data_IF_176309613696
#
_entry.id   IF_176309613696
#
_cell.length_a   1.000
_cell.length_b   1.000
_cell.length_c   1.000
_cell.angle_alpha   90.00
_cell.angle_beta   90.00
_cell.angle_gamma   90.00
#
_symmetry.space_group_name_H-M   'P 1'
#
loop_
_entity.id
_entity.type
_entity.pdbx_description
1 polymer ?
#
# COMPACT_ATOMS: atom_id res chain seq x y z
N UNK A 1 13.88 7.26 15.22
CA UNK A 1 12.23 6.78 14.82
C UNK A 1 13.02 5.02 14.50
N UNK A 2 11.95 4.42 14.98
CA UNK A 2 12.60 2.38 14.36
C UNK A 2 12.00 2.12 12.99
N UNK A 3 12.69 1.82 11.96
CA UNK A 3 12.05 1.74 10.91
C UNK A 3 12.49 -0.10 11.07
N UNK A 4 12.13 -0.71 11.64
CA UNK A 4 12.53 -2.67 11.25
C UNK A 4 11.68 -3.62 10.89
N UNK A 5 10.55 -2.94 10.12
CA UNK A 5 9.79 -3.44 9.28
C UNK A 5 10.14 -3.30 7.70
N UNK A 6 10.05 -4.25 7.20
CA UNK A 6 10.46 -4.44 5.47
C UNK A 6 9.07 -4.35 4.63
N UNK A 7 8.38 -3.19 3.85
CA UNK A 7 7.29 -3.37 2.50
C UNK A 7 8.09 -3.39 0.90
N UNK A 8 7.06 -3.76 0.56
CA UNK A 8 7.77 -3.94 -0.70
C UNK A 8 6.70 -3.01 -1.30
N UNK A 9 7.10 -1.41 -1.89
CA UNK A 9 6.14 -1.19 -2.71
C UNK A 9 5.87 -1.39 -4.16
N UNK A 10 4.96 -1.19 -4.47
CA UNK A 10 4.58 -1.80 -5.92
C UNK A 10 4.22 -0.36 -6.83
N UNK A 11 4.93 -0.88 -7.84
CA UNK A 11 4.54 0.11 -8.88
C UNK A 11 4.45 -0.73 -10.27
N UNK A 12 3.04 -0.11 -10.62
CA UNK A 12 2.54 -0.45 -12.16
C UNK A 12 3.11 0.32 -12.93
N UNK A 13 3.31 -0.39 -14.30
CA UNK A 13 4.06 0.20 -15.50
C UNK A 13 3.26 -0.75 -17.09
N UNK A 14 2.57 0.44 -17.21
CA UNK A 14 1.82 0.08 -18.28
C UNK A 14 2.48 0.26 -20.07
N UNK A 15 2.56 -1.06 -20.50
CA UNK A 15 3.40 -0.98 -21.68
C UNK A 15 2.25 -1.29 -23.30
N UNK A 16 2.72 -0.58 -24.01
CA UNK A 16 1.93 -1.14 -25.65
C UNK A 16 2.74 -1.44 -26.70
N UNK A 17 2.65 -2.41 -27.26
CA UNK A 17 3.53 -2.89 -28.25
C UNK A 17 3.27 -2.37 -29.37
N UNK A 18 3.89 -2.65 -30.53
CA UNK A 18 3.87 -2.80 -31.67
C UNK A 18 2.75 -2.86 -32.41
N UNK A 19 1.67 -3.95 -31.67
CA UNK A 19 0.90 -3.99 -32.40
C UNK A 19 -0.73 -3.81 -31.64
N UNK A 20 -0.44 -2.70 -30.86
CA UNK A 20 -1.05 -1.84 -30.00
C UNK A 20 -1.56 -3.29 -28.82
N UNK A 21 -1.21 -3.99 -28.12
CA UNK A 21 -1.83 -4.38 -27.49
C UNK A 21 -0.81 -3.99 -25.70
N UNK A 22 -1.75 -4.07 -24.92
CA UNK A 22 -1.00 -3.62 -23.82
C UNK A 22 -0.86 -4.20 -23.19
N UNK A 23 0.40 -4.19 -22.23
CA UNK A 23 0.42 -5.45 -20.97
C UNK A 23 1.11 -4.38 -19.68
N UNK A 24 0.60 -4.93 -18.58
CA UNK A 24 1.25 -4.33 -17.65
C UNK A 24 2.58 -5.04 -16.91
N UNK A 25 3.46 -4.21 -15.87
CA UNK A 25 4.66 -5.03 -15.75
C UNK A 25 4.24 -4.58 -14.31
N UNK A 26 5.05 -4.86 -13.25
CA UNK A 26 5.04 -4.37 -11.79
C UNK A 26 6.48 -4.55 -11.33
N UNK A 27 6.68 -3.81 -10.56
CA UNK A 27 7.80 -3.53 -9.82
C UNK A 27 7.84 -3.60 -8.32
N UNK A 28 8.80 -4.51 -7.79
CA UNK A 28 8.75 -4.21 -6.03
C UNK A 28 9.70 -4.01 -5.41
N UNK A 29 9.60 -2.86 -5.00
CA UNK A 29 10.82 -1.70 -4.52
C UNK A 29 10.77 -2.68 -2.66
N UNK A 30 11.92 -2.96 -2.41
CA UNK A 30 11.80 -2.83 -0.48
C UNK A 30 12.29 -1.69 -0.07
N UNK A 31 11.42 -1.08 1.08
CA UNK A 31 11.79 0.00 1.83
C UNK A 31 11.69 -0.05 3.36
N UNK A 32 12.06 -0.04 3.99
CA UNK A 32 11.86 -0.28 5.29
C UNK A 32 11.41 1.27 6.29
N UNK A 33 10.08 0.61 7.31
CA UNK A 33 9.54 1.54 7.54
C UNK A 33 9.31 0.81 9.26
N UNK A 34 8.01 1.80 9.99
CA UNK A 34 7.73 1.48 11.04
C UNK A 34 6.16 1.26 10.90
N UNK A 35 5.71 -0.42 11.05
CA UNK A 35 4.02 -0.70 11.06
C UNK A 35 3.15 -0.50 12.39
N UNK A 36 2.42 -0.04 12.00
CA UNK A 36 1.49 0.82 13.66
C UNK A 36 0.14 0.45 13.13
N UNK A 37 -0.57 -0.13 13.94
CA UNK A 37 -2.24 -0.15 13.99
C UNK A 37 -2.89 1.16 13.80
N UNK A 38 -4.05 1.21 12.69
CA UNK A 38 -4.72 2.79 12.44
C UNK A 38 -5.08 3.39 13.75
N UNK A 39 -5.67 4.38 14.11
CA UNK A 39 -6.26 4.50 15.38
C UNK A 39 -7.74 4.11 15.19
N UNK A 40 -8.49 4.67 16.34
CA UNK A 40 -9.81 4.02 16.54
C UNK A 40 -10.58 5.43 15.72
N UNK A 41 -10.19 6.32 15.41
CA UNK A 41 -10.97 7.41 14.92
C UNK A 41 -10.94 7.08 13.32
N UNK A 42 -9.80 6.29 12.48
CA UNK A 42 -9.45 6.13 11.47
C UNK A 42 -9.96 4.75 11.03
N UNK A 43 -10.16 4.01 11.90
CA UNK A 43 -10.48 2.59 11.63
C UNK A 43 -12.76 2.92 11.39
N UNK A 44 -12.48 3.90 12.19
CA UNK A 44 -14.33 3.89 11.98
C UNK A 44 -14.48 4.61 10.84
N UNK A 45 -13.78 6.10 11.13
CA UNK A 45 -14.21 7.13 9.51
C UNK A 45 -13.78 6.27 8.38
N UNK A 46 -12.82 5.76 7.59
CA UNK A 46 -12.66 4.43 6.81
C UNK A 46 -13.73 3.81 6.62
N UNK A 47 -14.31 3.17 7.74
CA UNK A 47 -15.00 2.28 7.43
C UNK A 47 -17.01 2.84 7.12
N UNK A 48 -17.05 3.85 7.33
CA UNK A 48 -17.99 4.73 7.07
C UNK A 48 -17.76 4.92 5.44
N UNK A 49 -16.80 4.97 5.00
CA UNK A 49 -16.38 5.45 3.73
C UNK A 49 -15.71 4.07 2.82
N UNK A 50 -16.87 2.54 3.36
CA UNK A 50 -16.08 1.84 2.73
C UNK A 50 -15.12 1.02 2.57
N UNK A 51 -14.16 1.78 3.11
CA UNK A 51 -12.96 1.57 3.64
C UNK A 51 -12.79 0.24 4.63
N UNK A 52 -11.21 -0.09 4.55
CA UNK A 52 -11.03 -1.41 5.21
C UNK A 52 -9.55 -1.27 6.10
N UNK A 53 -9.37 0.24 6.89
CA UNK A 53 -8.22 0.09 7.72
C UNK A 53 -7.73 -0.49 7.96
N UNK A 54 -6.11 -0.97 7.37
CA UNK A 54 -5.60 -1.97 8.13
C UNK A 54 -4.40 -1.42 8.96
N UNK A 55 -3.91 -0.37 8.61
CA UNK A 55 -2.47 -0.11 9.18
C UNK A 55 -1.97 0.93 8.11
N UNK A 56 -0.99 1.45 9.50
CA UNK A 56 -0.21 3.17 8.82
C UNK A 56 1.51 2.43 8.81
N UNK A 57 1.71 2.82 7.52
CA UNK A 57 3.10 2.54 7.38
C UNK A 57 4.21 3.68 7.65
N UNK A 58 5.16 3.84 8.32
CA UNK A 58 5.84 5.59 7.90
C UNK A 58 7.37 4.90 7.96
N UNK A 59 7.41 5.75 6.81
CA UNK A 59 8.63 5.30 6.22
C UNK A 59 9.62 6.95 5.83
N UNK A 60 10.93 6.39 5.08
CA UNK A 60 11.44 8.05 4.42
C UNK A 60 10.83 8.62 3.39
N UNK A 61 10.65 9.84 3.33
CA UNK A 61 9.79 10.22 2.32
C UNK A 61 10.20 9.78 0.82
N UNK A 62 12.03 9.77 1.09
CA UNK A 62 12.24 9.78 -0.40
C UNK A 62 12.03 8.66 -1.22
N UNK A 63 11.73 7.85 -0.23
CA UNK A 63 11.63 6.05 -1.21
C UNK A 63 10.53 6.17 -1.74
N UNK A 64 9.25 7.51 -0.99
CA UNK A 64 7.92 7.07 -1.39
C UNK A 64 7.94 7.39 -3.15
N UNK A 65 7.26 6.83 -4.16
CA UNK A 65 7.18 7.52 -5.68
C UNK A 65 5.93 7.16 -5.64
N UNK A 66 4.75 7.67 -5.06
CA UNK A 66 3.44 7.55 -5.62
C UNK A 66 2.96 6.35 -6.01
N UNK A 67 3.51 4.92 -5.32
CA UNK A 67 2.75 3.61 -5.49
C UNK A 67 1.67 3.86 -4.87
N UNK A 68 0.81 2.48 -5.33
CA UNK A 68 -0.78 3.28 -4.96
C UNK A 68 -0.67 1.48 -4.00
N UNK A 69 0.16 0.73 -4.30
CA UNK A 69 -0.09 -0.55 -3.69
C UNK A 69 1.27 -1.10 -2.82
N UNK A 70 1.15 -1.68 -1.95
CA UNK A 70 2.59 -2.64 -1.28
C UNK A 70 1.83 -3.99 -0.89
N UNK A 71 3.17 -4.46 -0.25
CA UNK A 71 3.35 -5.77 0.10
C UNK A 71 3.61 -6.01 0.97
N UNK A 72 2.65 -6.25 2.37
CA UNK A 72 3.45 -6.50 4.06
C UNK A 72 3.00 -7.78 4.30
N UNK A 73 4.17 -8.95 4.63
CA UNK A 73 3.87 -10.21 5.37
C UNK A 73 3.37 -10.80 4.38
N UNK A 74 3.60 -10.73 2.93
CA UNK A 74 3.39 -11.97 1.82
C UNK A 74 1.50 -11.58 1.15
N UNK A 75 1.02 -10.15 1.90
CA UNK A 75 0.01 -10.01 1.94
C UNK A 75 -0.08 -8.28 0.99
N UNK A 76 -0.80 -8.07 0.07
CA UNK A 76 -1.60 -6.92 -0.78
C UNK A 76 -2.12 -5.89 -0.01
N UNK A 77 -1.95 -4.65 0.24
CA UNK A 77 -2.63 -3.27 0.68
C UNK A 77 -2.97 -2.49 -0.60
N UNK A 78 -3.74 -2.09 -0.65
CA UNK A 78 -3.82 -0.76 -1.27
C UNK A 78 -3.92 0.62 -0.77
N UNK A 79 -3.02 1.72 -1.13
CA UNK A 79 -2.55 3.08 0.07
C UNK A 79 -3.71 3.93 -0.38
N UNK A 80 -4.92 4.08 0.49
CA UNK A 80 -5.64 4.96 0.25
C UNK A 80 -6.06 6.45 0.61
N UNK A 81 -4.24 6.74 1.62
CA UNK A 81 -4.41 8.01 1.88
C UNK A 81 -3.12 7.83 2.51
N UNK A 82 -1.95 9.54 1.85
CA UNK A 82 -0.58 8.85 2.72
C UNK A 82 -0.93 10.49 3.17
N UNK A 83 0.12 11.21 4.23
CA UNK A 83 0.09 12.02 5.20
C UNK A 83 1.89 12.73 5.19
N UNK A 84 2.19 13.47 4.89
CA UNK A 84 3.93 13.96 4.66
C UNK A 84 3.75 14.22 6.15
N UNK A 85 4.13 13.71 7.21
CA UNK A 85 3.84 14.51 8.55
C UNK A 85 5.48 15.11 8.74
N UNK A 86 6.20 15.07 8.18
CA UNK A 86 7.10 16.45 8.52
C UNK A 86 8.55 15.85 7.07
N UNK A 87 9.29 16.79 6.81
CA UNK A 87 10.08 16.95 5.70
C UNK A 87 10.39 15.69 4.93
N UNK A 88 10.90 14.60 5.71
CA UNK A 88 11.38 13.56 5.80
C UNK A 88 10.79 12.16 6.17
N UNK A 89 9.57 12.42 6.41
CA UNK A 89 8.78 11.51 6.86
C UNK A 89 7.35 11.31 6.55
N UNK A 90 6.59 9.87 5.95
CA UNK A 90 5.52 9.94 5.03
C UNK A 90 5.11 8.68 5.70
N UNK A 91 3.71 9.42 5.76
CA UNK A 91 2.64 7.80 6.35
C UNK A 91 1.86 7.42 5.26
N UNK A 92 2.04 5.92 5.37
CA UNK A 92 1.09 5.46 4.14
C UNK A 92 -0.34 5.03 5.11
N UNK A 93 -1.48 4.89 4.53
CA UNK A 93 -2.19 4.78 5.27
C UNK A 93 -3.26 3.68 3.81
N UNK A 94 -3.00 2.44 4.88
CA UNK A 94 -3.43 0.84 3.66
C UNK A 94 -4.29 0.51 4.08
N UNK A 95 -5.67 -0.34 2.75
CA UNK A 95 -6.25 -1.32 3.25
C UNK A 95 -5.80 -2.56 2.67
N UNK A 96 -6.27 -3.78 3.10
CA UNK A 96 -6.29 -4.77 2.81
C UNK A 96 -6.81 -4.77 1.78
N UNK A 97 -6.69 -5.77 0.57
CA UNK A 97 -7.33 -5.54 -0.87
C UNK A 97 -8.16 -7.24 -0.57
N UNK A 98 -9.35 -7.28 -0.53
CA UNK A 98 -9.77 -8.43 -0.30
C UNK A 98 -9.96 -9.60 -1.29
N UNK A 99 -9.95 -10.32 -0.92
CA UNK A 99 -9.82 -11.17 -1.54
C UNK A 99 -9.70 -10.66 -2.39
N UNK A 100 -9.80 -11.03 -1.97
CA UNK A 100 -10.37 -11.20 -2.22
C UNK A 100 -10.33 -11.61 -2.91
N UNK A 101 -9.92 -11.61 -2.73
CA UNK A 101 -9.72 -12.67 -3.19
C UNK A 101 -10.32 -13.01 -3.58
N UNK A 102 -10.34 -12.82 -2.65
CA UNK A 102 -10.36 -13.77 -3.27
C UNK A 102 -10.69 -14.04 -3.36
N UNK A 103 -10.26 -13.61 -3.44
CA UNK A 103 -11.10 -14.31 -3.39
C UNK A 103 -10.96 -14.83 -3.43
N UNK A 104 -10.75 -14.96 -3.40
CA UNK A 104 -10.84 -14.78 -3.22
C UNK A 104 -11.27 -15.59 -2.95
N UNK A 105 -11.15 -15.39 -2.75
CA UNK A 105 -11.46 -16.08 -2.84
C UNK A 105 -12.03 -16.50 -2.49
N UNK A 106 -11.97 -16.19 -2.34
CA UNK A 106 -12.39 -17.05 -1.99
C UNK A 106 -12.44 -17.68 -1.88
N UNK A 107 -12.74 -17.34 -1.33
CA UNK A 107 -12.78 -17.97 -1.26
C UNK A 107 -12.63 -18.40 -1.32
N UNK A 108 -12.74 -18.17 -1.45
CA UNK A 108 -12.81 -19.00 -0.93
C UNK A 108 -13.11 -19.17 -0.85
#
# INVERSE_FOLDING_TARGET
>A
MDRSNVISLISETQTVNSLGVASKSYTYTDVFCNVSSVSASEFFEGGRSGLNPSYKMTLFFGDYHDEKMLEYNGKTYAIYRTYQKTTDTIELYVERKGGTNGKQKSDH
#
